data_IF_614179624607
#
_entry.id   IF_614179624607
#
_cell.length_a   1.000
_cell.length_b   1.000
_cell.length_c   1.000
_cell.angle_alpha   90.00
_cell.angle_beta   90.00
_cell.angle_gamma   90.00
#
_symmetry.space_group_name_H-M   'P 1'
#
loop_
_entity.id
_entity.type
_entity.pdbx_description
1 polymer ?
#
# COMPACT_ATOMS: atom_id res chain seq x y z
N UNK A 1 33.50 9.75 41.50
CA UNK A 1 34.57 8.43 40.81
C UNK A 1 33.61 7.94 39.84
N UNK A 2 34.31 7.47 38.73
CA UNK A 2 34.17 6.47 37.79
C UNK A 2 34.62 5.39 38.33
N UNK A 3 33.81 3.90 38.45
CA UNK A 3 34.51 2.77 38.36
C UNK A 3 33.79 1.48 37.50
N UNK A 4 34.70 0.62 36.70
CA UNK A 4 34.16 -0.20 36.06
C UNK A 4 33.93 -1.34 36.71
N UNK A 5 32.74 -2.57 36.93
CA UNK A 5 31.99 -3.56 37.19
C UNK A 5 32.04 -4.53 35.90
N UNK A 6 32.30 -5.75 36.08
CA UNK A 6 32.05 -6.92 35.33
C UNK A 6 31.40 -7.71 35.77
N UNK A 7 30.31 -8.33 34.80
CA UNK A 7 29.36 -8.96 36.10
C UNK A 7 27.96 -9.52 34.79
N UNK A 8 27.28 -10.16 35.27
CA UNK A 8 26.17 -11.46 34.74
C UNK A 8 25.14 -10.43 35.34
N UNK A 9 24.23 -10.12 34.27
CA UNK A 9 22.78 -9.28 34.22
C UNK A 9 21.81 -10.29 34.83
N UNK A 10 21.73 -10.80 36.00
CA UNK A 10 20.33 -11.26 36.77
C UNK A 10 19.13 -11.24 36.64
N UNK A 11 18.50 -9.81 37.16
CA UNK A 11 17.35 -9.06 37.17
C UNK A 11 17.67 -7.97 36.69
N UNK A 12 16.22 -7.41 36.20
CA UNK A 12 15.71 -5.60 36.07
C UNK A 12 14.34 -5.58 36.13
N UNK A 13 14.04 -4.77 37.81
CA UNK A 13 13.07 -4.68 38.15
C UNK A 13 12.80 -2.94 38.09
N UNK A 14 12.09 -2.62 37.78
CA UNK A 14 11.39 -0.94 37.58
C UNK A 14 10.53 -0.48 38.48
N UNK A 15 11.06 0.01 39.36
CA UNK A 15 10.28 0.84 40.49
C UNK A 15 9.91 2.12 40.68
N UNK A 16 9.33 3.07 41.04
CA UNK A 16 9.32 4.55 41.13
C UNK A 16 9.92 5.46 40.36
N UNK A 17 10.09 5.33 39.28
CA UNK A 17 10.84 6.15 38.57
C UNK A 17 12.40 5.35 37.80
N UNK A 18 12.90 4.17 38.83
CA UNK A 18 14.10 3.78 38.71
C UNK A 18 14.19 2.29 38.07
N UNK A 19 15.03 2.11 37.39
CA UNK A 19 15.58 0.33 36.91
C UNK A 19 16.39 0.20 38.14
N UNK A 20 16.31 -0.93 38.51
CA UNK A 20 16.79 -1.55 39.36
C UNK A 20 17.68 -3.23 38.62
N UNK A 21 19.30 -2.64 38.48
CA UNK A 21 19.82 -3.90 37.56
C UNK A 21 20.49 -5.05 38.90
N UNK A 22 20.45 -6.30 39.15
CA UNK A 22 20.94 -7.12 40.24
C UNK A 22 22.13 -7.76 39.29
N UNK A 23 23.39 -7.74 39.45
CA UNK A 23 24.51 -7.43 38.55
C UNK A 23 25.47 -8.87 39.37
N UNK A 24 25.47 -9.96 39.28
CA UNK A 24 26.33 -11.11 39.68
C UNK A 24 27.92 -11.37 39.23
N UNK A 25 28.85 -10.45 40.02
CA UNK A 25 30.12 -10.37 39.91
C UNK A 25 30.95 -11.61 40.64
N UNK A 26 30.63 -12.25 40.96
CA UNK A 26 31.28 -14.04 41.19
C UNK A 26 30.03 -14.40 41.75
N UNK A 27 30.55 -15.61 42.01
CA UNK A 27 29.60 -16.85 42.25
C UNK A 27 28.77 -17.01 43.63
N UNK A 28 29.29 -15.78 44.41
CA UNK A 28 28.88 -15.47 45.83
C UNK A 28 28.67 -14.23 46.25
N UNK A 29 28.86 -13.23 45.16
CA UNK A 29 28.67 -11.87 45.12
C UNK A 29 27.98 -11.06 44.04
N UNK A 30 26.98 -10.38 44.43
CA UNK A 30 25.94 -9.58 43.58
C UNK A 30 25.84 -8.13 44.11
N UNK A 31 26.12 -7.46 43.02
CA UNK A 31 25.84 -5.81 43.26
C UNK A 31 24.56 -5.38 42.70
N UNK A 32 23.57 -4.98 43.14
CA UNK A 32 22.51 -3.91 42.75
C UNK A 32 22.94 -2.38 42.19
N UNK A 33 23.10 -2.01 40.83
CA UNK A 33 22.57 -0.96 40.10
C UNK A 33 21.84 -0.38 40.45
N UNK A 34 21.27 0.99 40.01
CA UNK A 34 20.51 1.95 39.90
C UNK A 34 20.49 2.60 38.45
N UNK A 35 19.46 2.63 38.12
CA UNK A 35 19.52 3.66 36.67
C UNK A 35 18.26 4.53 36.59
N UNK A 36 18.32 5.74 36.53
CA UNK A 36 17.12 6.49 36.06
C UNK A 36 16.79 6.23 34.88
N UNK A 37 14.81 6.25 35.22
CA UNK A 37 14.35 6.15 34.31
C UNK A 37 13.94 6.73 32.77
N UNK A 38 14.80 7.81 33.08
CA UNK A 38 15.03 8.44 31.70
C UNK A 38 16.33 8.09 31.59
N UNK A 39 17.31 7.94 31.60
CA UNK A 39 18.53 7.42 31.19
C UNK A 39 18.54 5.73 30.86
N UNK A 40 17.68 5.08 31.43
CA UNK A 40 17.95 4.04 30.76
C UNK A 40 17.71 3.33 29.26
N UNK A 41 16.76 4.16 28.72
CA UNK A 41 16.80 3.89 27.06
C UNK A 41 18.14 4.68 26.13
N UNK A 42 18.85 5.43 26.79
CA UNK A 42 20.31 5.34 26.20
C UNK A 42 21.07 4.62 26.67
N UNK A 43 21.17 4.18 28.06
CA UNK A 43 21.61 2.80 28.36
C UNK A 43 21.69 1.46 27.91
N UNK A 44 20.47 1.44 27.37
CA UNK A 44 19.72 -0.12 27.04
C UNK A 44 18.83 0.49 25.57
N UNK A 45 19.50 0.88 24.19
CA UNK A 45 18.73 1.42 23.24
C UNK A 45 18.04 0.61 22.30
N UNK A 46 18.57 -1.03 22.90
CA UNK A 46 17.41 -1.58 22.53
C UNK A 46 16.35 -2.43 23.10
N UNK A 47 16.25 -1.74 23.54
CA UNK A 47 15.09 -2.16 24.71
C UNK A 47 15.44 -2.78 25.81
N UNK A 48 14.79 -4.06 26.65
CA UNK A 48 15.17 -4.87 27.73
C UNK A 48 16.40 -5.82 27.52
N UNK A 49 17.30 -5.35 28.08
CA UNK A 49 18.90 -6.63 28.09
C UNK A 49 18.84 -7.96 28.33
N UNK A 50 19.30 -8.26 27.86
CA UNK A 50 19.34 -10.11 27.80
C UNK A 50 19.67 -10.57 29.36
N UNK A 51 18.81 -10.77 29.90
CA UNK A 51 19.26 -12.08 31.39
C UNK A 51 20.34 -12.76 31.07
N UNK A 52 21.56 -13.11 32.01
CA UNK A 52 22.08 -14.23 32.30
C UNK A 52 23.14 -13.80 31.24
N UNK A 53 23.53 -12.46 30.78
CA UNK A 53 24.90 -12.32 29.57
C UNK A 53 25.36 -11.41 30.36
N UNK A 54 26.77 -11.40 30.13
CA UNK A 54 27.98 -10.73 30.55
C UNK A 54 28.25 -9.02 30.34
N UNK A 55 28.18 -8.32 31.21
CA UNK A 55 27.93 -6.87 30.67
C UNK A 55 28.85 -5.98 31.41
N UNK A 56 30.16 -5.45 30.77
CA UNK A 56 30.80 -4.25 31.51
C UNK A 56 29.46 -3.07 32.29
N UNK A 57 29.63 -2.68 33.02
CA UNK A 57 28.90 -1.42 33.67
C UNK A 57 30.19 -0.66 34.06
N UNK A 58 29.98 0.49 33.68
CA UNK A 58 30.67 2.19 34.13
C UNK A 58 29.65 2.61 34.84
N UNK A 59 30.24 3.10 35.78
CA UNK A 59 29.15 3.48 37.42
C UNK A 59 29.77 4.80 37.97
N UNK A 60 29.54 5.61 38.20
CA UNK A 60 29.28 6.92 38.55
C UNK A 60 28.51 6.70 39.96
N UNK A 61 29.50 6.70 41.15
CA UNK A 61 28.89 7.27 42.99
C UNK A 61 28.86 8.37 42.80
N UNK A 62 27.40 8.92 43.11
CA UNK A 62 26.87 9.96 43.04
C UNK A 62 26.63 10.19 44.76
N UNK A 63 26.48 11.03 45.56
CA UNK A 63 25.70 10.96 47.23
C UNK A 63 25.98 9.89 47.45
N UNK A 64 26.89 8.66 47.37
CA UNK A 64 26.68 7.40 47.68
C UNK A 64 25.91 6.47 47.13
N UNK A 65 25.38 6.69 46.42
CA UNK A 65 24.76 5.65 45.11
C UNK A 65 25.48 5.84 43.90
N UNK A 66 25.45 4.01 43.56
CA UNK A 66 26.48 3.78 42.47
C UNK A 66 25.21 4.11 41.25
N UNK A 67 25.21 4.93 40.45
CA UNK A 67 24.17 5.12 39.14
C UNK A 67 25.23 4.69 38.13
N UNK A 68 24.44 3.90 37.17
CA UNK A 68 24.71 3.48 36.00
C UNK A 68 25.03 4.72 34.81
N UNK A 69 26.17 4.84 34.64
CA UNK A 69 26.26 5.63 33.22
C UNK A 69 26.26 5.38 31.84
N UNK A 70 26.88 3.79 32.00
CA UNK A 70 26.90 3.31 30.11
C UNK A 70 26.96 1.70 30.67
N UNK A 71 26.73 0.90 29.61
CA UNK A 71 26.79 -0.61 29.51
C UNK A 71 27.27 -1.18 28.21
N UNK A 72 28.28 -2.24 28.38
CA UNK A 72 28.36 -2.81 27.13
C UNK A 72 28.57 -4.06 27.11
N UNK A 73 27.58 -5.04 26.15
CA UNK A 73 27.51 -6.54 26.84
C UNK A 73 28.54 -7.15 25.80
N UNK A 74 29.77 -7.59 26.62
CA UNK A 74 30.70 -8.47 26.75
C UNK A 74 30.68 -9.90 25.51
N UNK A 75 29.48 -9.89 25.95
CA UNK A 75 28.79 -11.33 25.24
C UNK A 75 28.73 -11.11 24.07
N UNK A 76 28.62 -9.87 23.41
CA UNK A 76 28.24 -9.72 21.73
C UNK A 76 29.27 -10.60 21.32
N UNK A 77 28.35 -11.27 20.31
CA UNK A 77 29.53 -12.16 19.31
C UNK A 77 30.14 -11.44 18.76
N UNK A 78 32.02 -11.89 18.87
CA UNK A 78 33.19 -11.03 18.52
C UNK A 78 32.32 -11.49 16.46
N UNK A 79 31.63 -10.08 16.05
CA UNK A 79 31.77 -10.57 14.52
C UNK A 79 33.34 -10.06 13.96
N UNK A 80 33.61 -11.52 13.73
CA UNK A 80 35.11 -11.28 13.40
C UNK A 80 34.73 -9.95 11.94
N UNK A 81 35.80 -9.07 11.97
CA UNK A 81 36.24 -8.50 10.39
C UNK A 81 35.75 -9.17 9.15
N UNK A 82 35.97 -10.56 9.09
CA UNK A 82 35.52 -11.41 8.02
C UNK A 82 34.30 -11.42 7.58
N UNK A 83 33.25 -11.40 8.99
CA UNK A 83 31.88 -11.27 8.92
C UNK A 83 30.93 -10.34 8.51
N UNK A 84 32.18 -9.54 8.44
CA UNK A 84 31.19 -7.98 7.62
C UNK A 84 30.90 -8.30 6.27
N UNK A 85 30.17 -8.61 5.48
CA UNK A 85 29.67 -8.38 4.11
C UNK A 85 30.71 -7.39 3.18
N UNK A 86 31.61 -8.10 2.68
CA UNK A 86 32.55 -7.34 1.98
C UNK A 86 31.34 -6.50 1.00
N UNK A 87 32.45 -5.52 1.23
CA UNK A 87 31.74 -4.26 -0.16
C UNK A 87 30.96 -4.60 -1.55
N UNK A 88 31.21 -5.59 -1.70
CA UNK A 88 30.42 -6.86 -3.06
C UNK A 88 29.55 -7.49 -2.52
N UNK A 89 29.13 -7.75 -1.42
CA UNK A 89 27.83 -8.53 -0.69
C UNK A 89 26.68 -7.34 -0.24
N UNK A 90 27.05 -6.17 0.14
CA UNK A 90 26.69 -4.84 0.20
C UNK A 90 26.27 -4.25 -0.89
N UNK A 91 26.51 -3.97 -1.99
CA UNK A 91 26.59 -3.67 -3.41
C UNK A 91 25.53 -4.86 -4.28
N UNK A 92 25.24 -6.26 -3.72
CA UNK A 92 25.00 -7.48 -4.51
C UNK A 92 23.15 -6.82 -3.56
N UNK A 93 23.16 -6.67 -1.96
CA UNK A 93 22.19 -6.52 -1.18
C UNK A 93 21.25 -4.90 -2.02
N UNK A 94 22.13 -4.48 -2.46
CA UNK A 94 21.77 -3.34 -2.98
C UNK A 94 20.67 -3.17 -4.35
N UNK A 95 22.02 -4.33 -5.13
CA UNK A 95 21.02 -4.46 -6.66
C UNK A 95 19.96 -5.15 -6.49
N UNK A 96 19.68 -5.74 -5.41
CA UNK A 96 18.58 -7.11 -5.41
C UNK A 96 17.15 -6.07 -5.03
N UNK A 97 17.89 -4.91 -3.73
CA UNK A 97 16.69 -3.97 -3.23
C UNK A 97 15.95 -3.39 -4.30
N UNK A 98 16.90 -2.76 -5.20
CA UNK A 98 16.84 -1.77 -6.32
C UNK A 98 15.47 -2.51 -7.52
N UNK A 99 15.92 -4.33 -8.01
CA UNK A 99 15.20 -5.03 -8.79
C UNK A 99 14.04 -4.89 -7.97
N UNK A 100 13.98 -5.14 -6.52
CA UNK A 100 12.77 -5.17 -5.88
C UNK A 100 11.69 -4.00 -5.53
N UNK A 101 12.26 -2.94 -5.72
CA UNK A 101 11.38 -1.58 -5.45
C UNK A 101 11.42 -1.36 -7.55
N UNK A 102 11.93 -2.13 -8.66
CA UNK A 102 11.48 -2.09 -9.70
C UNK A 102 9.80 -2.47 -10.06
N UNK A 103 10.26 -4.32 -9.51
CA UNK A 103 8.75 -4.82 -9.72
C UNK A 103 7.39 -4.18 -8.80
N UNK A 104 7.50 -3.75 -7.44
CA UNK A 104 6.83 -3.12 -6.87
C UNK A 104 5.68 -2.10 -7.60
N UNK A 105 7.63 -1.03 -8.17
CA UNK A 105 6.36 0.32 -8.98
C UNK A 105 5.97 -0.55 -10.50
N UNK A 106 6.46 -1.26 -10.91
CA UNK A 106 5.69 -1.80 -12.18
C UNK A 106 4.39 -2.38 -11.39
N UNK A 107 4.05 -3.18 -10.53
CA UNK A 107 3.27 -3.68 -10.01
C UNK A 107 2.14 -2.58 -9.82
N UNK A 108 2.73 -1.70 -9.17
CA UNK A 108 1.33 -0.48 -8.41
C UNK A 108 1.12 0.10 -9.91
N UNK A 109 1.85 0.03 -10.78
CA UNK A 109 1.46 0.69 -12.13
C UNK A 109 0.60 0.04 -12.75
N UNK A 110 0.81 -1.42 -12.93
CA UNK A 110 -0.27 -2.51 -13.41
C UNK A 110 -1.75 -2.10 -12.76
N UNK A 111 -1.67 -2.23 -11.14
CA UNK A 111 -2.78 -1.86 -10.49
C UNK A 111 -3.93 -0.94 -10.74
N UNK A 112 -3.03 0.01 -10.99
CA UNK A 112 -3.45 1.26 -11.15
C UNK A 112 -4.17 1.56 -13.04
N UNK A 113 -3.82 0.91 -13.62
CA UNK A 113 -4.13 0.48 -15.28
C UNK A 113 -5.50 -0.42 -15.07
N UNK A 114 -5.23 -1.75 -14.48
CA UNK A 114 -6.24 -2.50 -13.98
C UNK A 114 -7.63 -1.60 -13.26
N UNK A 115 -7.50 -0.92 -12.29
CA UNK A 115 -8.56 -0.05 -11.95
C UNK A 115 -9.28 0.90 -13.08
N UNK A 116 -8.28 1.37 -13.72
CA UNK A 116 -8.88 1.86 -14.60
C UNK A 116 -9.57 1.00 -15.74
N UNK A 117 -9.25 0.23 -16.04
CA UNK A 117 -10.11 -0.75 -17.30
C UNK A 117 -11.38 -1.31 -16.46
N UNK A 118 -11.25 -1.53 -15.07
CA UNK A 118 -12.74 -1.51 -14.27
C UNK A 118 -13.76 -0.57 -14.35
N UNK A 119 -13.09 0.52 -13.85
CA UNK A 119 -14.19 1.62 -13.77
C UNK A 119 -14.79 2.01 -15.34
N UNK A 120 -13.82 1.78 -16.13
CA UNK A 120 -14.61 2.38 -17.91
C UNK A 120 -15.28 0.95 -18.20
N UNK A 121 -15.24 0.21 -17.56
CA UNK A 121 -15.92 -1.55 -18.21
C UNK A 121 -17.64 -1.12 -17.09
N UNK A 122 -16.76 -0.50 -15.94
CA UNK A 122 -18.47 -0.19 -14.69
C UNK A 122 -19.33 1.11 -15.73
N UNK A 123 -18.42 2.04 -16.43
CA UNK A 123 -19.04 2.88 -17.04
C UNK A 123 -20.05 2.63 -18.27
N UNK A 124 -19.70 1.69 -19.22
CA UNK A 124 -19.83 1.11 -19.95
C UNK A 124 -21.38 -0.04 -19.69
N UNK A 125 -21.34 -0.52 -18.74
CA UNK A 125 -22.59 -1.04 -18.29
C UNK A 125 -23.63 -0.25 -18.08
N UNK A 126 -23.06 0.87 -17.53
CA UNK A 126 -23.98 1.96 -17.07
C UNK A 126 -24.58 2.45 -18.40
N UNK A 127 -23.89 2.72 -19.06
CA UNK A 127 -24.06 3.39 -20.28
C UNK A 127 -25.05 2.57 -20.97
N UNK A 128 -24.94 1.15 -21.53
CA UNK A 128 -25.67 0.10 -21.77
C UNK A 128 -27.19 -0.29 -21.00
N UNK A 129 -27.15 0.07 -19.26
CA UNK A 129 -28.45 0.38 -19.10
C UNK A 129 -29.33 1.47 -19.26
N UNK A 130 -28.40 2.47 -19.36
CA UNK A 130 -29.25 3.53 -19.54
C UNK A 130 -29.83 3.57 -21.03
N UNK A 131 -28.99 2.89 -22.25
CA UNK A 131 -29.84 2.98 -23.54
C UNK A 131 -30.88 1.88 -23.49
N UNK A 132 -30.76 0.81 -22.54
CA UNK A 132 -31.67 0.23 -22.46
C UNK A 132 -32.59 0.47 -22.18
N UNK A 133 -32.95 1.85 -20.97
CA UNK A 133 -34.51 2.12 -20.39
C UNK A 133 -34.83 2.71 -20.92
N UNK A 134 -34.10 4.13 -21.94
CA UNK A 134 -34.56 4.85 -22.94
C UNK A 134 -35.17 4.13 -24.38
N UNK A 135 -34.33 2.83 -24.67
CA UNK A 135 -35.20 2.08 -25.63
C UNK A 135 -36.67 1.92 -25.29
N UNK A 136 -36.54 1.24 -23.52
CA UNK A 136 -38.19 0.38 -23.56
C UNK A 136 -38.71 1.63 -22.96
N UNK A 137 -38.43 2.92 -22.12
CA UNK A 137 -39.18 4.43 -22.43
C UNK A 137 -40.22 5.18 -23.43
N UNK A 138 -38.96 5.13 -24.79
CA UNK A 138 -39.51 5.23 -26.62
C UNK A 138 -40.52 4.45 -26.81
N UNK A 139 -40.58 3.10 -26.69
CA UNK A 139 -41.22 2.00 -27.23
C UNK A 139 -42.66 1.69 -26.45
N UNK A 140 -42.43 2.06 -24.84
CA UNK A 140 -43.80 2.18 -24.32
C UNK A 140 -44.48 4.20 -24.75
N UNK A 141 -44.08 4.76 -24.94
CA UNK A 141 -44.19 5.77 -25.63
C UNK A 141 -44.93 6.24 -26.99
N UNK A 142 -44.30 5.18 -27.65
CA UNK A 142 -44.51 4.85 -29.23
C UNK A 142 -45.88 4.27 -29.16
N UNK A 143 -45.91 2.54 -28.29
CA UNK A 143 -47.35 1.94 -27.93
C UNK A 143 -48.24 2.56 -27.41
N UNK A 144 -48.05 3.78 -26.55
CA UNK A 144 -49.53 4.58 -25.89
C UNK A 144 -50.03 5.46 -26.70
N UNK A 145 -48.80 6.00 -28.24
CA UNK A 145 -48.96 6.80 -28.62
C UNK A 145 -49.89 6.36 -29.77
N UNK A 146 -49.65 5.03 -30.21
CA UNK A 146 -50.42 4.01 -31.07
C UNK A 146 -51.58 3.77 -30.72
N UNK A 147 -51.59 3.54 -29.26
CA UNK A 147 -53.41 3.38 -28.80
C UNK A 147 -54.38 4.19 -28.05
N UNK A 148 -53.82 5.63 -27.94
CA UNK A 148 -54.18 6.82 -27.61
C UNK A 148 -54.62 7.59 -29.01
N UNK A 149 -54.09 7.53 -29.79
CA UNK A 149 -54.30 8.23 -31.09
C UNK A 149 -54.52 7.05 -32.30
N UNK A 150 -55.78 6.62 -32.58
CA UNK A 150 -56.01 5.51 -33.72
C UNK A 150 -55.24 5.97 -34.82
N UNK A 151 -54.67 4.95 -35.70
CA UNK A 151 -53.92 4.61 -36.32
C UNK A 151 -54.43 5.08 -37.47
N UNK A 152 -55.52 5.46 -37.86
CA UNK A 152 -56.37 6.63 -38.54
C UNK A 152 -55.87 8.19 -39.09
N UNK A 153 -54.97 8.43 -37.97
CA UNK A 153 -54.90 9.80 -38.54
C UNK A 153 -53.42 10.46 -38.40
N UNK A 154 -52.48 9.37 -38.68
CA UNK A 154 -51.21 9.57 -39.17
C UNK A 154 -50.70 9.56 -40.27
N UNK A 155 -51.68 9.18 -41.22
CA UNK A 155 -51.67 9.23 -42.98
C UNK A 155 -52.91 9.47 -42.89
N UNK A 156 -52.47 11.24 -43.65
CA UNK A 156 -53.87 11.88 -44.52
C UNK A 156 -53.88 11.01 -45.95
N UNK A 157 -54.57 10.54 -46.37
CA UNK A 157 -54.95 9.98 -48.05
C UNK A 157 -53.80 10.62 -49.48
N UNK A 158 -53.99 12.03 -48.79
CA UNK A 158 -53.12 12.79 -49.48
C UNK A 158 -51.46 12.52 -49.45
N UNK A 159 -50.97 12.39 -48.69
CA UNK A 159 -49.79 11.94 -48.43
C UNK A 159 -49.51 10.60 -48.65
N UNK A 160 -50.39 9.22 -49.01
CA UNK A 160 -50.22 8.18 -49.54
C UNK A 160 -50.08 8.41 -51.15
N UNK A 161 -50.80 9.42 -51.33
CA UNK A 161 -51.04 9.55 -53.29
C UNK A 161 -49.99 10.23 -54.14
N UNK A 162 -48.85 10.87 -52.85
CA UNK A 162 -47.82 11.31 -53.48
C UNK A 162 -46.76 10.57 -53.30
N UNK A 163 -46.39 9.63 -52.78
CA UNK A 163 -45.57 8.25 -52.95
C UNK A 163 -45.86 7.68 -53.88
N UNK A 164 -47.24 7.30 -54.21
CA UNK A 164 -47.59 6.40 -55.40
C UNK A 164 -47.41 7.00 -56.72
N UNK A 165 -47.63 8.38 -56.79
CA UNK A 165 -47.67 9.04 -58.24
C UNK A 165 -46.74 9.47 -58.19
N UNK A 166 -45.06 9.41 -57.47
CA UNK A 166 -44.47 9.81 -58.11
C UNK A 166 -43.33 9.19 -59.25
N UNK A 167 -43.84 9.80 -60.45
CA UNK A 167 -43.28 9.28 -62.05
C UNK A 167 -41.56 8.98 -61.39
N UNK A 168 -41.15 7.36 -61.12
CA UNK A 168 -39.96 7.25 -61.00
C UNK A 168 -39.41 7.42 -62.56
N UNK A 169 -38.02 8.11 -63.21
CA UNK A 169 -37.85 7.72 -64.31
C UNK A 169 -37.63 6.18 -64.50
N UNK A 170 -37.91 5.62 -65.69
CA UNK A 170 -37.43 3.99 -65.47
C UNK A 170 -36.46 3.75 -66.55
N UNK A 171 -35.44 2.82 -66.02
CA UNK A 171 -34.20 2.32 -65.98
C UNK A 171 -33.50 2.70 -67.74
N UNK A 172 -34.38 2.61 -68.27
CA UNK A 172 -34.22 3.21 -69.83
C UNK A 172 -33.94 4.88 -70.32
N UNK A 173 -34.59 5.65 -69.36
CA UNK A 173 -34.30 6.85 -69.02
C UNK A 173 -32.98 7.42 -68.73
N UNK A 174 -32.44 6.99 -67.27
CA UNK A 174 -31.60 7.02 -66.25
C UNK A 174 -30.31 6.62 -67.70
N UNK A 175 -30.54 5.27 -68.53
CA UNK A 175 -29.16 4.63 -68.93
C UNK A 175 -29.51 5.51 -70.29
N UNK A 176 -30.10 6.12 -71.07
CA UNK A 176 -29.48 7.30 -71.64
C UNK A 176 -29.22 8.31 -71.25
N UNK A 177 -29.54 9.43 -70.12
CA UNK A 177 -29.25 10.52 -69.57
C UNK A 177 -27.73 9.78 -68.96
N UNK A 178 -26.88 8.36 -69.10
CA UNK A 178 -25.77 8.54 -68.82
C UNK A 178 -25.12 8.32 -70.16
N UNK A 179 -25.48 8.04 -71.13
CA UNK A 179 -24.64 8.44 -72.34
C UNK A 179 -24.81 9.21 -72.89
N UNK A 180 -23.74 10.35 -72.15
CA UNK A 180 -23.63 11.36 -73.17
C UNK A 180 -23.36 11.50 -74.36
N UNK A 181 -24.37 11.59 -75.92
CA UNK A 181 -23.99 12.59 -76.65
C UNK A 181 -24.29 13.86 -76.28
#
# INVERSE_FOLDING_TARGET
>A
MKKTIIGMLLDVAYGRGYYVLSVQISKEDSVTLVVNGEEYSIIFPAGAPLLREIYEFEIQIIEDKPVVTSVFPMNAEVIAAEDIPDFEAIRNLEVRGRKAMDFKSLQEAHDKELKTIEGDNALQDELEAMVKTETEWRKSSINNRLSAVGVEQLFSDSDVDTITNSDKPTLSELARRSRGE
#
